data_IF_822729256718
#
_entry.id   IF_822729256718
#
_cell.length_a   1.000
_cell.length_b   1.000
_cell.length_c   1.000
_cell.angle_alpha   90.00
_cell.angle_beta   90.00
_cell.angle_gamma   90.00
#
_symmetry.space_group_name_H-M   'P 1'
#
loop_
_entity.id
_entity.type
_entity.pdbx_description
1 polymer ?
#
# COMPACT_ATOMS: atom_id res chain seq x y z
N UNK A 1 9.86 -18.52 -20.81
CA UNK A 1 8.98 -17.49 -19.99
C UNK A 1 8.59 -16.26 -20.84
N UNK A 2 7.26 -16.19 -20.70
CA UNK A 2 6.58 -15.04 -21.75
C UNK A 2 6.75 -13.43 -20.49
N UNK A 3 7.12 -12.72 -21.04
CA UNK A 3 7.53 -11.36 -20.07
C UNK A 3 7.13 -10.14 -21.24
N UNK A 4 6.35 -9.23 -20.88
CA UNK A 4 6.08 -7.80 -21.45
C UNK A 4 6.24 -6.72 -20.35
N UNK A 5 7.29 -5.87 -21.16
CA UNK A 5 7.50 -4.88 -20.78
C UNK A 5 6.38 -3.49 -21.45
N UNK A 6 6.26 -2.34 -19.71
CA UNK A 6 5.40 -1.48 -20.22
C UNK A 6 5.45 -0.27 -19.16
N UNK A 7 5.66 0.87 -19.44
CA UNK A 7 6.10 2.05 -18.62
C UNK A 7 6.79 1.76 -17.70
N UNK A 8 8.38 1.24 -17.82
CA UNK A 8 9.30 0.54 -16.97
C UNK A 8 8.79 -0.60 -16.06
N UNK A 9 7.85 -0.81 -15.91
CA UNK A 9 7.54 -2.15 -15.59
C UNK A 9 7.92 -3.39 -16.35
N UNK A 10 8.46 -4.73 -16.12
CA UNK A 10 8.40 -6.32 -16.08
C UNK A 10 6.89 -6.96 -15.63
N UNK A 11 6.04 -7.63 -16.42
CA UNK A 11 5.37 -8.36 -16.20
C UNK A 11 5.76 -9.63 -16.91
N UNK A 12 5.67 -10.78 -15.69
CA UNK A 12 5.95 -12.32 -16.05
C UNK A 12 4.99 -12.93 -15.16
N UNK A 13 5.17 -14.29 -16.04
CA UNK A 13 4.02 -15.30 -15.31
C UNK A 13 4.84 -15.68 -13.80
N UNK A 14 3.59 -16.30 -12.85
CA UNK A 14 4.23 -16.22 -11.73
C UNK A 14 4.47 -15.11 -10.81
N UNK A 15 4.14 -14.29 -11.14
CA UNK A 15 4.89 -12.74 -10.23
C UNK A 15 3.38 -12.50 -9.67
N UNK A 16 3.66 -12.08 -8.06
CA UNK A 16 3.12 -11.53 -7.53
C UNK A 16 2.65 -9.65 -7.86
N UNK A 17 1.70 -9.51 -7.86
CA UNK A 17 1.58 -7.79 -8.12
C UNK A 17 0.65 -7.32 -6.79
N UNK A 18 0.55 -6.07 -6.53
CA UNK A 18 -0.15 -5.15 -5.62
C UNK A 18 -0.81 -4.25 -6.91
N UNK A 19 -2.32 -4.79 -6.38
CA UNK A 19 -2.75 -2.92 -7.70
C UNK A 19 -4.03 -2.88 -7.22
N UNK A 20 -4.37 -0.93 -7.64
CA UNK A 20 -5.84 -0.73 -7.39
C UNK A 20 -6.88 -1.26 -8.00
N UNK A 21 -7.67 -1.03 -7.21
CA UNK A 21 -9.44 -1.65 -7.29
C UNK A 21 -10.04 -0.95 -6.18
N UNK A 22 -11.64 -1.05 -6.91
CA UNK A 22 -12.27 0.01 -6.13
C UNK A 22 -12.26 1.80 -6.28
N UNK A 23 -12.75 2.58 -5.71
CA UNK A 23 -13.40 4.05 -5.98
C UNK A 23 -12.44 4.49 -5.28
N UNK A 24 -11.43 4.12 -4.77
CA UNK A 24 -9.96 5.15 -3.87
C UNK A 24 -8.68 5.09 -4.50
N UNK A 25 -8.57 3.96 -5.05
CA UNK A 25 -7.29 3.90 -6.20
C UNK A 25 -5.93 3.36 -5.15
N UNK A 26 -6.52 2.93 -4.37
CA UNK A 26 -5.43 2.36 -3.36
C UNK A 26 -5.09 1.12 -4.05
N UNK A 27 -3.48 0.31 -3.55
CA UNK A 27 -3.07 -0.14 -3.94
C UNK A 27 -3.03 -1.70 -3.26
N UNK A 28 -4.15 -1.65 -2.55
CA UNK A 28 -4.64 -2.61 -1.17
C UNK A 28 -4.58 -4.14 -1.82
N UNK A 29 -4.77 -4.28 -3.02
CA UNK A 29 -5.30 -5.79 -3.47
C UNK A 29 -4.26 -6.31 -4.41
N UNK A 30 -4.20 -8.05 -4.19
CA UNK A 30 -2.80 -8.83 -4.74
C UNK A 30 -3.52 -9.60 -5.22
N UNK A 31 -2.76 -10.04 -6.72
CA UNK A 31 -3.03 -11.13 -7.30
C UNK A 31 -1.45 -11.91 -8.22
N UNK A 32 -1.78 -13.03 -8.54
CA UNK A 32 -0.50 -13.41 -9.40
C UNK A 32 -0.63 -13.46 -10.85
N UNK A 33 -0.11 -13.34 -11.62
CA UNK A 33 -0.03 -13.55 -12.83
C UNK A 33 -0.01 -14.54 -13.41
N UNK A 34 -0.68 -15.44 -13.81
CA UNK A 34 -1.24 -16.66 -14.39
C UNK A 34 -0.65 -17.14 -16.00
N UNK A 35 -1.30 -16.04 -16.67
CA UNK A 35 -1.05 -15.97 -18.24
C UNK A 35 -0.73 -14.65 -18.72
N UNK A 36 -0.40 -14.64 -19.71
CA UNK A 36 0.34 -13.31 -20.15
C UNK A 36 -0.44 -13.59 -21.64
N UNK A 37 -1.88 -12.89 -22.37
CA UNK A 37 -1.73 -12.70 -23.76
C UNK A 37 -1.84 -12.00 -24.77
N UNK A 38 -1.58 -11.82 -26.40
CA UNK A 38 -1.69 -10.47 -26.76
C UNK A 38 -2.87 -10.52 -27.56
N UNK A 39 -3.80 -9.64 -27.68
CA UNK A 39 -4.52 -9.95 -28.71
C UNK A 39 -5.12 -8.77 -29.52
N UNK A 40 -4.90 -9.05 -30.93
CA UNK A 40 -4.83 -7.87 -32.34
C UNK A 40 -5.76 -8.11 -33.11
N UNK A 41 -6.49 -6.97 -32.98
CA UNK A 41 -7.96 -7.16 -33.56
C UNK A 41 -6.95 -6.69 -35.43
N UNK A 42 -7.77 -6.79 -36.72
CA UNK A 42 -7.56 -6.05 -37.81
C UNK A 42 -7.53 -4.37 -37.47
N UNK A 43 -6.65 -4.43 -37.93
CA UNK A 43 -6.16 -2.83 -37.59
C UNK A 43 -6.40 -2.00 -36.70
N UNK A 44 -6.22 -2.68 -35.41
CA UNK A 44 -6.10 -1.98 -33.94
C UNK A 44 -4.49 -2.71 -33.35
N UNK A 45 -4.00 -1.24 -32.70
CA UNK A 45 -3.23 -2.08 -31.89
C UNK A 45 -3.44 -3.38 -31.00
N UNK A 46 -2.10 -3.51 -30.50
CA UNK A 46 -2.24 -4.98 -30.18
C UNK A 46 -2.42 -4.90 -28.08
N UNK A 47 -3.25 -5.21 -27.96
CA UNK A 47 -3.80 -5.18 -26.61
C UNK A 47 -3.31 -6.34 -25.92
N UNK A 48 -2.65 -5.99 -24.75
CA UNK A 48 -2.11 -6.73 -24.04
C UNK A 48 -2.81 -7.10 -22.42
N UNK A 49 -3.32 -8.55 -21.98
CA UNK A 49 -4.30 -8.97 -21.41
C UNK A 49 -3.44 -9.83 -20.24
N UNK A 50 -3.40 -9.10 -18.98
CA UNK A 50 -2.86 -10.23 -18.20
C UNK A 50 -4.40 -11.08 -17.12
N UNK A 51 -3.71 -11.98 -17.06
CA UNK A 51 -4.43 -13.16 -16.41
C UNK A 51 -4.62 -13.27 -14.86
N UNK A 52 -5.40 -12.83 -14.25
CA UNK A 52 -4.52 -12.36 -12.48
C UNK A 52 -5.78 -13.31 -11.92
N UNK A 53 -4.53 -14.52 -10.99
CA UNK A 53 -5.39 -15.03 -9.92
C UNK A 53 -5.44 -14.29 -8.74
N UNK A 54 -6.71 -13.32 -7.95
CA UNK A 54 -6.43 -12.45 -6.88
C UNK A 54 -6.17 -13.24 -5.91
N UNK A 55 -5.44 -13.39 -5.23
CA UNK A 55 -5.49 -13.55 -3.84
C UNK A 55 -6.29 -13.23 -2.57
N UNK A 56 -6.57 -13.81 -1.94
CA UNK A 56 -8.35 -13.84 -1.25
C UNK A 56 -7.70 -13.86 0.50
N UNK A 57 -7.60 -12.27 1.34
CA UNK A 57 -6.94 -12.84 2.88
C UNK A 57 -7.63 -14.10 3.06
N UNK A 58 -7.33 -14.66 4.08
CA UNK A 58 -6.66 -15.68 5.08
C UNK A 58 -6.91 -14.82 6.65
N UNK A 59 -7.96 -15.80 7.26
CA UNK A 59 -8.29 -15.53 8.57
C UNK A 59 -6.90 -15.64 9.68
N UNK A 60 -6.51 -14.60 10.29
CA UNK A 60 -5.65 -14.60 11.16
C UNK A 60 -6.11 -15.18 12.51
N UNK A 61 -5.98 -15.94 13.28
CA UNK A 61 -5.70 -15.72 14.81
C UNK A 61 -5.61 -14.89 15.78
N UNK A 62 -6.36 -14.08 16.46
CA UNK A 62 -5.88 -13.27 17.04
C UNK A 62 -6.16 -11.79 16.84
N UNK A 63 -6.40 -11.69 15.37
CA UNK A 63 -6.30 -10.32 14.61
C UNK A 63 -8.03 -9.97 15.03
N UNK A 64 -8.10 -8.76 15.38
CA UNK A 64 -9.88 -8.15 14.86
C UNK A 64 -10.11 -7.98 13.35
N UNK A 65 -11.40 -8.73 13.77
CA UNK A 65 -11.95 -8.83 11.90
C UNK A 65 -12.66 -7.89 11.65
N UNK A 66 -13.03 -7.00 10.45
CA UNK A 66 -13.56 -6.18 9.82
C UNK A 66 -15.01 -6.61 9.49
N UNK A 67 -15.88 -5.88 10.66
CA UNK A 67 -17.14 -6.39 10.30
C UNK A 67 -17.77 -6.60 8.91
N UNK A 68 -17.59 -5.93 8.36
CA UNK A 68 -18.14 -5.75 6.77
C UNK A 68 -16.70 -6.30 6.30
N UNK A 69 -17.29 -7.78 6.04
CA UNK A 69 -16.77 -8.71 4.82
C UNK A 69 -15.85 -8.34 3.64
N UNK A 70 -16.14 -6.88 3.07
CA UNK A 70 -15.87 -6.50 2.02
C UNK A 70 -14.90 -5.46 2.01
N UNK A 71 -14.68 -5.09 2.95
CA UNK A 71 -13.68 -4.14 3.65
C UNK A 71 -12.38 -4.87 3.25
N UNK A 72 -11.73 -4.16 2.40
CA UNK A 72 -9.99 -4.56 1.85
C UNK A 72 -8.97 -5.07 2.51
N UNK A 73 -8.38 -6.47 2.73
CA UNK A 73 -7.09 -6.13 3.13
C UNK A 73 -5.79 -6.08 2.81
N UNK A 74 -4.75 -5.33 3.12
CA UNK A 74 -3.92 -4.77 2.48
C UNK A 74 -2.68 -5.35 3.35
N UNK A 75 -2.88 -6.54 4.22
CA UNK A 75 -2.05 -7.16 5.18
C UNK A 75 -2.52 -8.54 5.61
N UNK A 76 -1.92 -9.60 5.50
CA UNK A 76 -1.70 -10.66 6.45
C UNK A 76 -1.35 -11.34 5.37
N UNK A 77 -1.95 -12.61 5.70
CA UNK A 77 -2.17 -14.00 5.10
C UNK A 77 -3.12 -14.28 3.76
N UNK A 78 -2.66 -14.45 2.71
CA UNK A 78 -3.81 -14.86 1.64
C UNK A 78 -3.08 -15.87 0.65
N UNK A 79 -4.29 -16.45 -0.24
CA UNK A 79 -4.52 -17.30 -1.10
C UNK A 79 -4.93 -17.21 -2.70
N UNK A 80 -4.03 -17.90 -3.32
CA UNK A 80 -4.46 -17.40 -4.68
C UNK A 80 -5.29 -18.38 -5.37
N UNK A 81 -6.77 -17.47 -6.19
CA UNK A 81 -7.46 -18.16 -6.54
C UNK A 81 -7.61 -18.57 -7.43
N UNK A 82 -8.26 -19.98 -7.75
CA UNK A 82 -8.11 -20.47 -9.18
C UNK A 82 -9.23 -19.32 -9.99
N UNK A 83 -9.85 -18.57 -10.01
CA UNK A 83 -10.52 -17.82 -11.15
C UNK A 83 -9.55 -16.37 -11.54
N UNK A 84 -9.71 -16.38 -12.51
CA UNK A 84 -8.75 -15.42 -13.35
C UNK A 84 -9.79 -14.32 -13.39
N UNK A 85 -9.17 -12.96 -13.30
CA UNK A 85 -9.92 -11.46 -14.03
C UNK A 85 -8.83 -11.11 -15.29
N UNK A 86 -9.44 -10.69 -15.72
CA UNK A 86 -8.17 -10.11 -17.04
C UNK A 86 -8.27 -8.47 -17.07
N UNK A 87 -6.81 -8.20 -16.87
CA UNK A 87 -6.89 -6.97 -16.67
C UNK A 87 -5.79 -6.41 -18.45
N UNK A 88 -6.55 -5.15 -18.77
CA UNK A 88 -6.09 -4.59 -19.58
C UNK A 88 -5.59 -3.91 -19.75
N UNK A 89 -6.26 -2.43 -18.40
CA UNK A 89 -5.30 -1.36 -17.54
C UNK A 89 -4.07 -1.86 -17.15
N UNK A 90 -3.03 -1.69 -17.00
CA UNK A 90 -1.58 -2.26 -15.95
C UNK A 90 -1.32 -0.89 -15.30
N UNK A 91 -1.79 0.24 -15.50
CA UNK A 91 -1.29 1.21 -14.73
C UNK A 91 -1.84 1.06 -13.46
N UNK A 92 -3.02 0.19 -13.21
CA UNK A 92 -3.67 0.21 -11.67
C UNK A 92 -2.14 -1.00 -10.89
N UNK A 93 -1.42 -1.52 -11.77
CA UNK A 93 -0.59 -2.21 -11.27
C UNK A 93 0.88 -1.44 -10.38
N UNK A 94 0.57 -1.47 -8.83
CA UNK A 94 1.83 -0.45 -8.15
C UNK A 94 3.11 -1.09 -7.58
N UNK A 95 3.30 -2.27 -7.30
CA UNK A 95 4.39 -3.16 -7.00
C UNK A 95 4.40 -4.45 -7.30
N UNK A 96 5.19 -5.12 -7.32
CA UNK A 96 5.90 -6.44 -7.37
C UNK A 96 6.08 -6.82 -6.01
N UNK A 97 5.32 -8.04 -5.50
CA UNK A 97 5.35 -8.74 -4.20
C UNK A 97 6.42 -10.11 -4.16
N UNK A 98 7.23 -9.97 -3.49
CA UNK A 98 8.11 -11.43 -3.35
C UNK A 98 7.04 -12.37 -3.14
N UNK A 99 7.00 -13.33 -3.66
CA UNK A 99 6.87 -14.63 -3.05
C UNK A 99 7.20 -15.46 -2.10
N UNK A 100 6.98 -16.20 -1.24
CA UNK A 100 7.64 -17.10 -0.36
C UNK A 100 6.89 -18.65 -1.38
N UNK A 101 7.79 -19.66 -1.20
CA UNK A 101 7.49 -20.81 -2.31
C UNK A 101 6.39 -21.52 -1.71
N UNK A 102 4.91 -21.40 -2.72
CA UNK A 102 3.70 -22.18 -2.74
C UNK A 102 2.67 -21.37 -3.27
N UNK A 103 1.79 -21.75 -2.84
CA UNK A 103 0.21 -20.88 -2.76
C UNK A 103 -0.26 -20.09 -1.46
N UNK A 104 0.58 -19.85 -0.50
CA UNK A 104 0.35 -18.89 0.66
C UNK A 104 1.07 -17.81 0.42
N UNK A 105 0.76 -16.63 0.66
CA UNK A 105 1.28 -15.67 0.41
C UNK A 105 1.51 -14.68 2.31
N UNK A 106 2.20 -13.95 2.16
CA UNK A 106 2.65 -13.24 3.65
C UNK A 106 2.66 -11.62 2.97
N UNK A 107 1.79 -11.05 3.32
CA UNK A 107 2.55 -9.73 3.12
C UNK A 107 2.12 -9.22 4.49
N UNK A 108 3.36 -9.10 5.59
CA UNK A 108 3.34 -8.57 6.14
C UNK A 108 4.00 -7.02 6.56
N UNK A 109 3.37 -6.30 7.78
CA UNK A 109 4.67 -4.82 7.91
C UNK A 109 6.12 -5.44 9.04
N UNK A 110 6.85 -4.92 8.20
CA UNK A 110 8.44 -5.29 8.54
C UNK A 110 9.17 -3.90 9.19
N UNK A 111 9.78 -3.92 9.85
CA UNK A 111 10.68 -3.06 10.32
C UNK A 111 11.52 -2.40 9.29
N UNK A 112 11.61 -1.37 9.01
CA UNK A 112 12.30 -0.33 8.00
C UNK A 112 10.83 0.07 6.87
N UNK A 113 9.62 -0.97 6.85
CA UNK A 113 9.10 -0.09 5.66
C UNK A 113 8.04 0.83 6.26
N UNK A 114 7.79 1.61 5.19
CA UNK A 114 6.95 2.20 5.39
C UNK A 114 5.15 2.07 4.83
N UNK A 115 4.10 2.18 6.05
CA UNK A 115 2.51 1.80 5.49
C UNK A 115 1.78 3.01 5.55
N UNK A 116 1.06 3.04 4.60
CA UNK A 116 -0.11 4.33 5.33
C UNK A 116 -1.29 3.14 5.71
N UNK A 117 -1.74 4.05 6.94
CA UNK A 117 -2.70 3.32 8.22
C UNK A 117 -3.95 3.98 8.11
N UNK A 118 -5.00 3.38 8.31
CA UNK A 118 -6.25 4.16 8.58
C UNK A 118 -6.11 4.94 10.07
N UNK A 119 -5.79 6.52 9.65
CA UNK A 119 -5.84 7.18 10.97
C UNK A 119 -6.95 7.07 11.79
N UNK A 120 -8.38 7.22 11.98
CA UNK A 120 -9.30 6.75 13.21
C UNK A 120 -9.47 5.24 12.89
N UNK A 121 -8.91 4.25 12.66
CA UNK A 121 -8.78 2.99 12.89
C UNK A 121 -10.31 2.44 13.63
N UNK A 122 -11.09 1.62 13.30
CA UNK A 122 -12.19 0.95 14.21
C UNK A 122 -12.66 -0.60 13.23
N UNK A 123 -12.89 -1.32 13.85
CA UNK A 123 -12.77 -3.22 12.64
C UNK A 123 -14.85 -2.64 12.38
N UNK A 124 -15.65 -1.48 12.39
CA UNK A 124 -16.48 -1.32 12.04
C UNK A 124 -16.86 -0.28 10.81
N UNK A 125 -15.46 0.20 10.13
CA UNK A 125 -15.46 1.33 9.39
C UNK A 125 -15.95 0.21 7.99
N UNK A 126 -17.30 0.97 7.10
CA UNK A 126 -18.00 0.34 6.17
C UNK A 126 -17.10 0.40 4.72
N UNK A 127 -17.18 -0.38 3.94
CA UNK A 127 -16.76 0.05 2.35
C UNK A 127 -17.14 1.06 1.49
N UNK A 128 -17.98 1.60 2.19
CA UNK A 128 -18.87 2.70 1.64
C UNK A 128 -17.90 4.29 1.96
N UNK A 129 -17.46 3.59 3.28
CA UNK A 129 -16.85 5.02 3.71
C UNK A 129 -15.40 5.05 3.39
N UNK A 130 -14.43 4.40 2.54
CA UNK A 130 -13.38 3.97 2.47
C UNK A 130 -13.23 5.48 1.27
N UNK A 131 -13.87 6.09 0.86
CA UNK A 131 -13.34 7.17 -0.04
C UNK A 131 -12.82 9.00 0.93
N UNK A 132 -14.33 8.74 2.44
CA UNK A 132 -14.06 9.67 3.44
C UNK A 132 -13.40 9.46 4.38
N UNK A 133 -11.85 8.17 4.31
CA UNK A 133 -11.36 8.30 5.29
C UNK A 133 -9.84 8.68 5.39
N UNK A 134 -9.19 9.04 6.48
CA UNK A 134 -8.19 9.53 5.96
C UNK A 134 -7.13 8.66 6.50
N UNK A 135 -5.55 8.79 5.86
CA UNK A 135 -4.39 8.16 6.71
C UNK A 135 -3.44 8.93 7.13
N UNK A 136 -3.00 7.95 8.25
CA UNK A 136 -1.24 8.18 8.21
C UNK A 136 -0.21 7.70 7.67
N UNK A 137 1.01 8.44 7.50
CA UNK A 137 2.12 7.41 7.05
C UNK A 137 3.16 6.91 7.79
N UNK A 138 3.26 5.75 8.40
CA UNK A 138 4.18 5.39 9.35
C UNK A 138 5.44 4.36 8.93
N UNK A 139 6.68 4.16 9.08
CA UNK A 139 7.51 3.84 9.24
C UNK A 139 7.76 2.41 10.44
N UNK A 140 7.77 1.41 10.10
CA UNK A 140 7.94 0.16 10.70
C UNK A 140 9.08 0.44 11.58
N UNK A 141 9.26 0.55 13.01
CA UNK A 141 10.22 0.00 13.66
C UNK A 141 11.03 -1.13 14.71
N UNK A 142 9.69 -1.67 15.16
CA UNK A 142 9.89 -3.23 15.12
C UNK A 142 8.39 -3.90 14.97
N UNK A 143 9.02 -5.24 14.57
CA UNK A 143 7.77 -5.78 14.14
C UNK A 143 7.77 -7.02 14.89
N UNK A 144 8.51 -7.13 15.78
CA UNK A 144 8.83 -9.05 16.78
C UNK A 144 7.68 -9.31 17.90
N UNK A 145 6.56 -8.47 18.95
CA UNK A 145 5.75 -8.65 19.15
C UNK A 145 4.81 -7.75 19.09
N UNK A 146 4.67 -6.80 19.52
CA UNK A 146 3.49 -5.32 18.67
C UNK A 146 4.47 -4.43 17.54
N UNK A 147 3.50 -3.80 16.76
CA UNK A 147 4.19 -3.34 16.02
C UNK A 147 4.59 -1.58 16.24
N UNK A 148 6.07 -1.35 16.68
CA UNK A 148 5.96 0.38 16.92
C UNK A 148 6.31 0.72 15.79
N UNK A 149 6.19 1.97 15.86
CA UNK A 149 5.96 2.92 14.30
C UNK A 149 6.37 4.10 14.69
N UNK A 150 6.97 4.64 13.84
CA UNK A 150 7.34 6.49 13.73
C UNK A 150 6.14 7.17 12.32
N UNK A 151 5.17 8.03 13.05
CA UNK A 151 4.61 8.81 11.75
C UNK A 151 5.65 9.64 11.77
N UNK A 152 5.70 9.60 10.33
CA UNK A 152 5.84 10.79 8.93
C UNK A 152 5.07 11.95 8.61
N UNK A 153 5.60 13.04 8.55
CA UNK A 153 4.86 13.96 8.21
C UNK A 153 5.93 14.87 6.94
N UNK A 154 4.71 15.47 6.15
CA UNK A 154 5.38 16.17 5.18
C UNK A 154 6.24 17.25 5.74
N UNK A 155 6.76 17.77 5.07
CA UNK A 155 7.88 18.78 5.16
C UNK A 155 7.07 20.11 4.88
N UNK A 156 7.67 21.27 6.50
CA UNK A 156 6.20 22.13 7.05
C UNK A 156 5.58 21.80 7.87
N UNK A 157 5.30 20.19 7.70
CA UNK A 157 4.11 19.57 9.15
C UNK A 157 2.59 19.63 8.78
N UNK A 158 2.07 18.72 9.39
CA UNK A 158 1.00 18.98 8.95
C UNK A 158 0.02 20.08 9.21
N UNK A 159 0.72 21.17 9.83
CA UNK A 159 -0.56 22.65 9.67
C UNK A 159 -0.11 23.30 8.31
N UNK A 160 1.06 23.22 7.49
CA UNK A 160 0.94 23.61 6.37
C UNK A 160 0.76 23.07 5.62
N UNK A 161 0.79 21.46 5.50
CA UNK A 161 -0.16 20.85 4.33
C UNK A 161 -1.59 21.36 4.09
N UNK A 162 -2.37 21.42 5.08
CA UNK A 162 -3.45 22.36 5.21
C UNK A 162 -3.60 23.53 4.12
N UNK A 163 -2.52 24.35 4.09
CA UNK A 163 -2.42 25.53 2.55
C UNK A 163 -1.99 26.02 1.69
N UNK A 164 -1.11 25.22 1.83
CA UNK A 164 -0.11 25.00 1.15
C UNK A 164 0.28 23.40 0.18
N UNK A 165 -0.27 23.14 -1.30
CA UNK A 165 -0.30 21.60 -1.89
C UNK A 165 0.98 21.77 -1.83
N UNK A 166 1.40 20.20 -1.17
CA UNK A 166 2.92 19.39 -1.70
C UNK A 166 3.99 19.62 -0.23
N UNK A 167 3.95 18.01 0.33
CA UNK A 167 5.11 17.68 0.62
C UNK A 167 5.69 16.45 -0.83
N UNK A 168 6.46 17.07 -1.16
CA UNK A 168 7.42 15.69 -1.91
C UNK A 168 7.86 14.76 -1.35
N UNK A 169 8.44 15.29 0.04
CA UNK A 169 9.47 14.08 1.05
C UNK A 169 8.92 14.81 2.18
N UNK A 170 8.66 13.76 3.01
CA UNK A 170 8.31 13.22 4.19
C UNK A 170 9.34 13.42 5.60
N UNK A 171 9.39 13.28 6.54
CA UNK A 171 10.08 13.42 7.53
C UNK A 171 9.70 12.57 8.70
N UNK A 172 10.49 12.34 9.79
CA UNK A 172 10.05 11.90 10.97
C UNK A 172 9.39 12.90 11.48
N UNK A 173 8.33 12.43 11.91
CA UNK A 173 7.26 13.53 12.95
C UNK A 173 7.62 14.06 13.85
N UNK A 174 7.75 15.78 14.21
CA UNK A 174 8.34 15.94 15.12
C UNK A 174 6.91 16.02 16.53
N UNK A 175 5.52 16.63 15.88
CA UNK A 175 4.21 16.88 16.77
C UNK A 175 3.53 15.69 15.91
N UNK A 176 2.60 15.24 16.61
CA UNK A 176 1.05 14.80 16.50
C UNK A 176 0.44 15.63 15.82
N UNK A 177 -0.71 15.17 15.10
CA UNK A 177 -1.66 16.45 14.16
C UNK A 177 -3.10 16.15 15.01
N UNK A 178 -2.92 15.87 16.21
CA UNK A 178 -4.18 16.60 16.71
C UNK A 178 -3.57 17.39 18.37
N UNK A 179 -3.00 16.54 18.39
CA UNK A 179 -2.64 17.20 20.20
C UNK A 179 -1.39 16.95 20.50
N UNK A 180 -0.22 17.29 19.63
CA UNK A 180 1.20 17.34 19.81
C UNK A 180 1.91 15.99 20.85
N UNK A 181 0.99 14.85 21.29
CA UNK A 181 1.04 13.41 21.74
C UNK A 181 2.58 12.97 20.90
N UNK A 182 2.57 11.23 21.62
CA UNK A 182 3.93 10.80 20.91
C UNK A 182 3.94 10.49 19.47
N UNK A 183 4.70 10.84 18.90
CA UNK A 183 4.61 10.26 17.18
C UNK A 183 5.10 9.06 16.98
N UNK A 184 5.44 8.52 18.15
CA UNK A 184 6.13 6.90 18.22
C UNK A 184 4.90 6.52 19.38
N UNK A 185 3.93 5.20 18.42
CA UNK A 185 3.34 4.29 19.13
C UNK A 185 3.30 2.97 18.65
N UNK A 186 2.54 2.20 19.35
CA UNK A 186 2.46 0.97 18.97
C UNK A 186 0.68 0.89 18.90
N UNK A 187 0.99 0.02 17.65
CA UNK A 187 0.37 -0.80 17.04
C UNK A 187 0.23 -2.09 17.73
N UNK A 188 -1.02 -3.00 17.96
CA UNK A 188 -1.11 -3.98 18.68
C UNK A 188 -1.19 -4.97 17.34
N UNK A 189 -0.84 -6.42 17.31
CA UNK A 189 -0.68 -7.32 16.62
C UNK A 189 -2.31 -7.49 16.44
N UNK A 190 -2.78 -7.66 17.45
CA UNK A 190 -4.60 -7.95 16.88
C UNK A 190 -5.69 -6.86 16.18
N UNK A 191 -4.56 -5.28 15.92
CA UNK A 191 -5.07 -4.40 15.36
C UNK A 191 -4.45 -4.51 13.99
N UNK A 192 -3.73 -5.70 13.38
CA UNK A 192 -3.14 -5.71 11.74
C UNK A 192 -4.23 -5.17 10.79
N UNK A 193 -5.27 -5.04 10.67
CA UNK A 193 -6.22 -4.75 9.98
C UNK A 193 -5.90 -3.23 9.76
N UNK A 194 -5.17 -2.54 11.08
CA UNK A 194 -5.33 -0.86 10.58
C UNK A 194 -4.24 -0.69 9.57
N UNK A 195 -3.76 -1.60 9.42
CA UNK A 195 -1.91 -1.59 8.08
C UNK A 195 -3.32 -1.19 6.47
N UNK A 196 -3.23 -0.44 6.29
CA UNK A 196 -4.23 -0.30 4.58
C UNK A 196 -3.36 -0.45 3.32
N UNK A 197 -2.15 -0.23 3.32
CA UNK A 197 -1.17 -0.95 2.72
C UNK A 197 0.08 -0.44 2.46
N UNK A 198 1.12 -0.85 1.91
CA UNK A 198 2.43 -1.09 1.89
C UNK A 198 2.86 0.64 1.04
N UNK A 199 3.55 1.45 1.19
CA UNK A 199 3.96 2.97 0.27
C UNK A 199 5.52 2.50 0.27
N UNK A 200 5.79 2.28 -1.32
CA UNK A 200 7.12 2.37 -2.07
C UNK A 200 7.90 3.96 -1.49
N UNK A 201 8.86 3.77 -0.61
CA UNK A 201 9.37 4.58 -0.60
C UNK A 201 11.33 4.82 -0.28
N UNK A 202 11.43 5.76 -1.23
CA UNK A 202 13.28 6.12 -1.21
C UNK A 202 13.88 6.86 0.27
N UNK A 203 14.36 6.39 0.98
CA UNK A 203 15.23 7.04 1.83
C UNK A 203 16.36 7.74 1.60
N UNK A 204 16.64 8.73 1.84
CA UNK A 204 17.25 9.67 1.22
C UNK A 204 18.05 10.88 2.25
N UNK A 205 19.49 11.14 1.92
CA UNK A 205 19.56 12.31 2.99
C UNK A 205 19.74 13.31 1.93
N UNK A 206 19.12 14.97 2.98
CA UNK A 206 18.88 16.28 1.75
C UNK A 206 19.17 17.29 2.93
N UNK A 207 19.61 17.69 2.44
CA UNK A 207 19.76 19.68 2.81
C UNK A 207 18.05 19.89 3.18
N UNK A 208 17.83 20.23 3.78
CA UNK A 208 16.28 20.60 4.11
C UNK A 208 16.71 22.05 5.36
N UNK A 209 16.01 22.85 5.38
CA UNK A 209 15.70 24.42 6.14
C UNK A 209 17.59 24.14 6.39
N UNK A 210 18.47 24.32 5.38
CA UNK A 210 20.14 24.38 5.83
C UNK A 210 20.96 23.10 6.61
N UNK A 211 19.72 21.79 6.71
CA UNK A 211 20.64 20.88 7.71
C UNK A 211 20.43 19.79 7.33
N UNK A 212 21.18 18.71 6.61
CA UNK A 212 21.43 17.29 6.24
C UNK A 212 20.25 16.39 7.37
N UNK A 213 19.22 16.61 6.68
CA UNK A 213 17.99 15.67 6.87
C UNK A 213 17.72 13.92 6.69
N UNK A 214 17.57 12.88 6.93
CA UNK A 214 16.98 12.16 6.45
C UNK A 214 15.75 12.04 6.24
N UNK A 215 15.05 12.39 4.77
CA UNK A 215 13.78 12.26 4.30
C UNK A 215 13.46 10.78 3.33
N UNK A 216 11.94 11.24 3.32
CA UNK A 216 11.08 10.02 2.58
C UNK A 216 10.32 10.03 1.32
N UNK A 217 11.05 9.92 0.56
CA UNK A 217 10.07 10.13 -0.65
C UNK A 217 9.15 8.79 -1.43
N UNK A 218 8.05 8.83 -0.79
CA UNK A 218 6.92 7.53 -0.82
C UNK A 218 6.47 8.02 -2.73
N UNK A 219 6.30 6.99 -3.35
CA UNK A 219 5.52 6.95 -4.30
C UNK A 219 4.27 7.50 -3.98
N UNK A 220 4.53 8.36 -5.43
CA UNK A 220 3.44 9.33 -5.02
C UNK A 220 1.78 8.40 -5.51
N UNK A 221 2.14 7.48 -6.36
CA UNK A 221 0.82 6.35 -7.15
C UNK A 221 0.38 5.68 -5.98
N UNK A 222 0.69 5.34 -4.89
CA UNK A 222 0.38 4.75 -3.46
C UNK A 222 0.50 5.54 -2.45
N UNK A 223 -0.05 6.90 -2.52
CA UNK A 223 -0.26 7.67 -1.09
C UNK A 223 -1.39 8.15 -1.57
N UNK A 224 -1.77 8.03 -0.41
CA UNK A 224 -3.05 8.82 -0.01
C UNK A 224 -3.64 10.05 -0.45
N UNK A 225 -4.69 10.05 -1.16
CA UNK A 225 -4.95 11.85 -1.76
C UNK A 225 -4.73 12.83 -0.07
N UNK A 226 -5.41 12.29 1.04
CA UNK A 226 -5.15 13.06 1.84
C UNK A 226 -3.56 13.02 2.15
N UNK A 227 -2.79 12.96 1.55
CA UNK A 227 -1.27 12.61 2.00
C UNK A 227 -0.68 13.24 0.18
N UNK A 228 -1.07 13.72 -0.36
CA UNK A 228 -0.64 14.28 -1.57
C UNK A 228 -0.79 15.72 -1.77
N UNK A 229 -2.05 16.22 -0.96
CA UNK A 229 -2.42 17.61 -0.92
C UNK A 229 -1.97 18.43 0.12
#
# INVERSE_FOLDING_TARGET
>A
CVHFACKGRTYETGQVWSFCSGDDYLPRYYGKIQKITFVQAFEQDPVVKLHVGRLKATVIKGVIQWIDKRMPTGCGSFRATKALEIFTDLDVFSRQISSEDGNNYSIMPKTGNIWAIYRNWSNDIDVVDLQSQTYDLVEILDDKQDYKVLLLAPDGGFKLADRAGFGSVYLGATEHWIDGKDVRFTIPKSELLRFSHQVPTSKVTKEIHGALQEVYEPNIEALPVNLIL
#
